data_IF_473493571942
#
_entry.id   IF_473493571942
#
_cell.length_a   1.000
_cell.length_b   1.000
_cell.length_c   1.000
_cell.angle_alpha   90.00
_cell.angle_beta   90.00
_cell.angle_gamma   90.00
#
_symmetry.space_group_name_H-M   'P 1'
#
loop_
_entity.id
_entity.type
_entity.pdbx_description
1 polymer ?
#
# COMPACT_ATOMS: atom_id res chain seq x y z
N UNK A 1 -17.05 -1.81 1.62
CA UNK A 1 -16.88 -1.35 3.27
C UNK A 1 -18.02 -2.44 3.85
N UNK A 2 -17.98 -3.09 4.55
CA UNK A 2 -18.43 -4.09 5.40
C UNK A 2 -19.57 -3.48 6.20
N UNK A 3 -19.24 -2.12 6.86
CA UNK A 3 -20.03 -1.43 7.46
C UNK A 3 -21.33 -0.57 6.57
N UNK A 4 -21.01 -0.72 5.25
CA UNK A 4 -22.43 -0.31 4.79
C UNK A 4 -23.60 -0.72 4.89
N UNK A 5 -23.40 -1.98 5.28
CA UNK A 5 -24.84 -2.64 5.95
C UNK A 5 -25.44 -2.52 6.79
N UNK A 6 -25.06 -1.21 8.17
CA UNK A 6 -24.76 -0.88 9.36
C UNK A 6 -23.45 -1.66 9.97
N UNK A 7 -23.67 -0.75 10.98
CA UNK A 7 -22.83 -1.49 12.53
C UNK A 7 -23.29 -1.11 13.88
N UNK A 8 -22.85 -1.12 14.77
CA UNK A 8 -23.47 -0.64 16.09
C UNK A 8 -23.04 0.68 16.44
N UNK A 9 -22.27 1.30 15.39
CA UNK A 9 -22.25 2.67 15.72
C UNK A 9 -23.00 3.54 14.15
N UNK A 10 -23.45 2.67 13.48
CA UNK A 10 -23.25 3.28 11.89
C UNK A 10 -24.59 2.75 11.41
N UNK A 11 -25.62 3.49 10.38
CA UNK A 11 -26.77 3.32 9.84
C UNK A 11 -26.46 2.16 8.59
N UNK A 12 -27.72 1.65 8.34
CA UNK A 12 -27.65 0.85 6.53
C UNK A 12 -27.72 1.97 5.51
N UNK A 13 -26.36 1.79 5.13
CA UNK A 13 -26.65 2.80 3.34
C UNK A 13 -25.80 2.14 2.62
N UNK A 14 -26.17 0.88 2.14
CA UNK A 14 -25.93 0.29 0.68
C UNK A 14 -26.03 0.98 -0.46
N UNK A 15 -25.04 2.64 -0.74
CA UNK A 15 -25.44 3.27 -1.76
C UNK A 15 -24.92 2.90 -3.31
N UNK A 16 -25.24 2.94 -4.67
CA UNK A 16 -24.23 2.55 -5.85
C UNK A 16 -24.02 3.77 -6.13
N UNK A 17 -22.88 3.80 -6.90
CA UNK A 17 -22.52 4.81 -7.56
C UNK A 17 -21.17 4.67 -7.96
N UNK A 18 -20.64 5.87 -9.14
CA UNK A 18 -19.50 5.67 -9.28
C UNK A 18 -18.79 6.77 -8.44
N UNK A 19 -17.93 6.40 -7.14
CA UNK A 19 -17.34 6.76 -5.79
C UNK A 19 -15.61 7.19 -6.10
N UNK A 20 -15.34 7.08 -7.41
CA UNK A 20 -13.98 7.16 -7.75
C UNK A 20 -13.79 8.58 -8.89
N UNK A 21 -12.64 8.90 -9.30
CA UNK A 21 -12.75 9.64 -10.51
C UNK A 21 -12.65 9.19 -11.81
N UNK A 22 -13.12 9.17 -12.95
CA UNK A 22 -13.07 8.53 -14.15
C UNK A 22 -12.19 9.32 -15.10
N UNK A 23 -11.28 9.02 -15.73
CA UNK A 23 -10.22 9.54 -16.64
C UNK A 23 -10.38 8.97 -18.05
N UNK A 24 -10.14 9.83 -19.37
CA UNK A 24 -9.80 9.33 -20.40
C UNK A 24 -8.40 9.64 -20.49
N UNK A 25 -7.28 8.66 -21.01
CA UNK A 25 -6.16 8.80 -21.01
C UNK A 25 -5.78 8.67 -22.65
N UNK A 26 -4.73 9.29 -22.98
CA UNK A 26 -4.11 8.98 -24.47
C UNK A 26 -2.89 8.94 -24.37
N UNK A 27 -2.72 7.59 -25.02
CA UNK A 27 -0.95 7.34 -24.99
C UNK A 27 -0.45 6.18 -26.22
N UNK A 28 0.75 6.60 -26.69
CA UNK A 28 0.99 5.79 -28.04
C UNK A 28 2.27 4.40 -27.44
N UNK A 29 2.82 4.89 -26.52
CA UNK A 29 3.95 3.93 -26.06
C UNK A 29 3.42 3.24 -24.42
N UNK A 30 4.27 2.69 -23.37
CA UNK A 30 3.84 2.65 -22.50
C UNK A 30 3.67 3.41 -21.21
N UNK A 31 2.54 3.89 -20.48
CA UNK A 31 2.18 4.37 -19.26
C UNK A 31 2.74 3.59 -18.03
N UNK A 32 3.78 4.48 -17.11
CA UNK A 32 3.97 4.23 -15.59
C UNK A 32 2.35 3.98 -15.28
N UNK A 33 1.76 2.97 -14.38
CA UNK A 33 0.46 2.77 -13.99
C UNK A 33 0.98 2.92 -12.22
N UNK A 34 2.15 2.38 -11.81
CA UNK A 34 2.69 2.10 -10.30
C UNK A 34 3.98 2.28 -10.31
N UNK A 35 4.88 2.57 -9.40
CA UNK A 35 6.16 2.72 -8.94
C UNK A 35 6.24 1.82 -7.50
N UNK A 36 6.53 0.76 -7.15
CA UNK A 36 6.57 0.26 -5.88
C UNK A 36 8.27 0.29 -5.49
N UNK A 37 8.57 0.42 -4.48
CA UNK A 37 10.00 0.60 -4.07
C UNK A 37 10.14 -0.13 -2.55
N UNK A 38 11.33 -0.98 -2.05
CA UNK A 38 11.53 -1.71 -0.79
C UNK A 38 13.18 -1.01 -0.06
N UNK A 39 13.09 -0.63 0.80
CA UNK A 39 14.79 -0.19 1.53
C UNK A 39 14.83 -0.82 1.92
N UNK A 40 16.32 -1.59 2.43
CA UNK A 40 17.17 -2.52 2.72
C UNK A 40 18.11 -1.12 3.69
N UNK A 41 17.96 -1.77 4.89
CA UNK A 41 19.46 -0.87 5.66
C UNK A 41 19.79 -1.71 6.02
N UNK A 42 21.29 -1.40 5.18
CA UNK A 42 22.39 -2.25 4.96
C UNK A 42 23.48 -1.08 5.94
N UNK A 43 24.61 -1.84 5.81
CA UNK A 43 25.88 -1.04 7.50
C UNK A 43 25.73 0.29 7.20
N UNK A 44 25.96 0.34 6.30
CA UNK A 44 26.56 2.27 5.39
C UNK A 44 26.02 2.64 4.35
N UNK A 45 24.83 2.09 4.16
CA UNK A 45 24.33 2.09 2.59
C UNK A 45 22.46 2.19 2.78
N UNK A 46 21.54 2.79 2.37
CA UNK A 46 20.63 2.11 1.63
C UNK A 46 20.24 1.68 0.27
N UNK A 47 19.85 0.52 0.61
CA UNK A 47 19.08 -0.15 -1.20
C UNK A 47 17.84 -0.02 -0.92
N UNK A 48 17.67 0.73 -2.31
CA UNK A 48 16.25 1.16 -2.82
C UNK A 48 16.37 -0.15 -4.12
N UNK A 49 14.82 -1.07 -3.90
CA UNK A 49 14.49 -1.61 -5.18
C UNK A 49 13.53 -1.19 -5.36
N UNK A 50 13.52 -1.06 -6.58
CA UNK A 50 12.43 -0.24 -7.49
C UNK A 50 11.75 -1.27 -8.07
N UNK A 51 10.42 -1.30 -8.25
CA UNK A 51 9.80 -2.23 -9.37
C UNK A 51 8.52 -1.10 -9.63
N UNK A 52 8.51 -1.49 -11.22
CA UNK A 52 8.05 -0.25 -12.04
C UNK A 52 7.00 -1.24 -13.05
N UNK A 53 5.36 -0.77 -12.93
CA UNK A 53 3.99 -1.31 -13.34
C UNK A 53 4.29 -0.48 -14.64
N UNK A 54 4.47 -0.76 -15.45
CA UNK A 54 4.21 -0.51 -17.18
C UNK A 54 2.40 -0.81 -17.37
N UNK A 55 1.84 -0.41 -18.26
CA UNK A 55 0.78 -0.67 -18.98
C UNK A 55 1.28 -0.17 -20.47
N UNK A 56 0.99 -1.06 -21.66
CA UNK A 56 0.87 -1.04 -23.08
C UNK A 56 -0.17 -0.97 -23.65
N UNK A 57 -1.34 -1.17 -23.13
CA UNK A 57 -3.11 -1.28 -23.79
C UNK A 57 -3.66 -2.41 -23.42
N UNK A 58 -4.18 -2.87 -23.95
CA UNK A 58 -5.55 -4.09 -23.84
C UNK A 58 -5.03 -4.97 -24.15
N UNK A 59 -3.51 -5.47 -24.74
CA UNK A 59 -2.82 -6.52 -25.86
C UNK A 59 -1.40 -6.47 -25.56
N UNK A 60 -0.90 -8.22 -25.31
CA UNK A 60 0.51 -8.18 -25.58
C UNK A 60 1.27 -7.07 -26.59
N UNK A 61 2.17 -6.65 -26.29
CA UNK A 61 2.65 -5.57 -26.97
C UNK A 61 4.43 -5.25 -26.69
N UNK A 62 4.97 -5.42 -27.89
CA UNK A 62 6.63 -4.88 -27.93
C UNK A 62 7.00 -3.49 -27.39
N UNK A 63 7.79 -3.20 -26.50
CA UNK A 63 7.72 -1.92 -25.42
C UNK A 63 9.27 -1.95 -25.80
N UNK A 64 9.96 -0.29 -26.51
CA UNK A 64 11.60 -0.03 -26.31
C UNK A 64 11.51 1.18 -25.95
N UNK A 65 12.34 1.48 -24.85
CA UNK A 65 12.80 2.72 -24.50
C UNK A 65 13.95 2.88 -22.81
N UNK A 66 13.88 3.81 -22.14
CA UNK A 66 14.30 4.21 -21.15
C UNK A 66 13.46 4.12 -19.75
N UNK A 67 14.05 3.99 -18.94
CA UNK A 67 13.63 4.10 -17.27
C UNK A 67 14.50 5.07 -16.72
N UNK A 68 13.97 5.80 -16.94
CA UNK A 68 14.96 7.06 -15.70
C UNK A 68 14.63 6.66 -13.91
N UNK A 69 15.31 6.71 -13.40
CA UNK A 69 15.15 6.88 -11.88
C UNK A 69 15.81 8.11 -10.88
N UNK A 70 15.22 9.24 -10.51
CA UNK A 70 15.93 9.70 -9.83
C UNK A 70 15.32 10.22 -8.22
N UNK A 71 16.26 10.64 -7.37
CA UNK A 71 16.07 10.41 -6.19
C UNK A 71 15.84 12.48 -5.83
N UNK A 72 15.29 13.20 -5.58
CA UNK A 72 15.22 14.40 -5.41
C UNK A 72 15.65 15.16 -4.47
N UNK A 73 16.37 15.87 -4.35
CA UNK A 73 17.46 16.80 -3.41
C UNK A 73 18.56 15.82 -2.68
N UNK A 74 18.48 14.55 -3.52
CA UNK A 74 20.17 13.77 -2.65
C UNK A 74 20.97 13.58 -3.96
N UNK A 75 22.34 14.08 -3.96
CA UNK A 75 23.20 13.67 -4.89
C UNK A 75 23.42 11.84 -5.12
N UNK A 76 22.90 11.26 -5.54
CA UNK A 76 23.11 9.72 -5.85
C UNK A 76 22.92 9.84 -7.38
N UNK A 77 23.75 8.66 -7.84
CA UNK A 77 23.22 8.42 -9.53
C UNK A 77 21.77 7.93 -9.63
N UNK A 78 21.85 8.50 -10.90
CA UNK A 78 20.51 8.58 -11.91
C UNK A 78 20.41 7.28 -12.31
N UNK A 79 20.17 6.18 -12.22
CA UNK A 79 20.25 4.81 -12.85
C UNK A 79 19.29 4.79 -13.77
N UNK A 80 19.51 4.26 -15.36
CA UNK A 80 18.83 4.56 -16.81
C UNK A 80 18.73 3.08 -17.02
N UNK A 81 17.61 2.95 -16.85
CA UNK A 81 17.92 1.03 -17.83
C UNK A 81 16.76 1.09 -19.36
N UNK A 82 17.82 0.44 -19.86
CA UNK A 82 16.58 0.12 -21.48
C UNK A 82 15.98 -1.05 -21.35
N UNK A 83 14.97 -0.55 -21.76
CA UNK A 83 13.99 -1.84 -21.70
C UNK A 83 13.89 -2.22 -23.38
N UNK A 84 13.68 -3.54 -23.84
CA UNK A 84 13.03 -3.93 -24.75
C UNK A 84 12.50 -5.52 -24.86
N UNK A 85 11.36 -5.63 -24.44
CA UNK A 85 10.54 -6.56 -23.90
C UNK A 85 8.90 -6.45 -24.35
N UNK A 86 8.21 -7.38 -24.24
CA UNK A 86 6.71 -7.41 -24.66
C UNK A 86 6.18 -7.63 -22.93
N UNK A 87 4.98 -6.92 -22.83
CA UNK A 87 3.90 -7.30 -21.92
C UNK A 87 3.12 -7.83 -22.37
N UNK A 88 2.59 -8.61 -20.89
CA UNK A 88 1.76 -9.77 -20.69
C UNK A 88 0.58 -9.70 -22.08
N UNK A 89 -0.03 -10.84 -22.02
CA UNK A 89 -1.80 -10.80 -22.66
C UNK A 89 -3.00 -10.10 -22.41
N UNK A 90 -2.14 -8.94 -21.11
CA UNK A 90 -3.46 -8.07 -20.30
C UNK A 90 -2.60 -6.92 -20.90
N UNK A 91 -1.22 -6.39 -21.67
CA UNK A 91 -0.63 -5.55 -21.68
C UNK A 91 0.05 -4.76 -20.52
N UNK A 92 0.25 -5.26 -19.47
CA UNK A 92 1.30 -5.26 -18.35
C UNK A 92 2.78 -5.79 -18.32
N UNK A 93 3.84 -4.73 -17.94
CA UNK A 93 5.11 -5.19 -17.86
C UNK A 93 5.46 -4.77 -16.57
N UNK A 94 6.17 -5.72 -15.93
CA UNK A 94 7.09 -5.15 -14.46
C UNK A 94 9.02 -5.16 -15.14
N UNK A 95 9.11 -3.88 -14.59
CA UNK A 95 10.50 -3.70 -14.61
C UNK A 95 10.88 -3.54 -13.70
N UNK A 96 12.28 -4.39 -12.88
CA UNK A 96 12.95 -4.13 -12.14
C UNK A 96 14.25 -2.80 -12.15
N UNK A 97 14.46 -2.05 -11.03
CA UNK A 97 15.53 -1.64 -10.88
C UNK A 97 16.41 -1.14 -9.57
N UNK A 98 17.48 -0.84 -9.08
CA UNK A 98 17.85 -0.34 -7.96
C UNK A 98 18.57 0.75 -8.16
N UNK A 99 18.92 1.07 -6.59
CA UNK A 99 19.35 2.48 -6.62
C UNK A 99 20.47 2.11 -4.97
N UNK A 100 21.66 2.48 -4.67
CA UNK A 100 22.28 2.53 -3.30
C UNK A 100 22.16 4.26 -2.81
N UNK A 101 22.02 4.37 -1.87
CA UNK A 101 22.47 5.72 -1.14
C UNK A 101 22.67 5.72 0.26
N UNK A 102 24.24 6.52 0.08
CA UNK A 102 24.90 6.55 1.35
C UNK A 102 23.60 6.93 2.44
N UNK A 103 23.58 6.47 3.62
CA UNK A 103 23.25 6.33 4.82
C UNK A 103 23.17 8.23 5.47
N UNK A 104 24.79 8.24 5.18
CA UNK A 104 24.86 9.98 5.67
C UNK A 104 24.25 10.94 4.80
N UNK A 105 23.90 10.66 3.34
CA UNK A 105 23.30 12.05 2.53
C UNK A 105 21.68 11.97 2.65
N UNK A 106 20.86 10.88 3.39
CA UNK A 106 19.40 11.22 4.00
C UNK A 106 19.33 11.28 5.24
N UNK A 107 18.42 11.86 5.91
CA UNK A 107 17.51 12.18 7.02
C UNK A 107 16.30 10.85 6.85
N UNK A 108 16.36 10.11 7.94
CA UNK A 108 15.36 9.31 8.68
C UNK A 108 13.94 10.08 8.30
N UNK A 109 12.67 9.37 8.37
CA UNK A 109 11.70 9.46 8.73
C UNK A 109 11.38 9.15 9.61
N UNK A 110 10.75 9.78 10.79
CA UNK A 110 10.17 9.36 12.37
C UNK A 110 8.93 9.71 12.40
N UNK A 111 8.35 8.62 13.04
CA UNK A 111 6.96 8.49 14.20
C UNK A 111 6.74 10.07 15.13
N UNK A 112 5.08 10.57 14.40
CA UNK A 112 5.11 11.51 15.04
C UNK A 112 5.69 11.34 16.79
N UNK A 113 6.06 12.83 17.30
CA UNK A 113 7.00 12.75 18.53
C UNK A 113 8.27 12.05 18.85
N UNK A 114 8.96 11.49 17.33
CA UNK A 114 10.04 10.70 17.56
C UNK A 114 11.01 11.48 16.81
N UNK A 115 10.62 12.31 16.00
CA UNK A 115 11.57 13.28 14.88
C UNK A 115 11.19 13.82 13.97
N UNK A 116 11.95 14.23 12.92
CA UNK A 116 11.28 14.66 11.76
C UNK A 116 10.97 13.46 10.47
N UNK A 117 9.53 14.03 9.80
CA UNK A 117 8.96 13.14 8.89
C UNK A 117 9.83 13.50 7.84
N UNK A 118 11.29 13.15 6.93
CA UNK A 118 11.76 13.72 6.14
C UNK A 118 11.24 12.76 5.09
N UNK A 119 10.92 13.24 4.08
CA UNK A 119 10.68 12.67 2.64
C UNK A 119 11.13 13.21 1.91
N UNK A 120 11.64 12.55 0.58
CA UNK A 120 12.34 12.76 -0.80
C UNK A 120 11.66 12.61 -1.62
N UNK A 121 11.47 12.82 -2.81
CA UNK A 121 11.03 12.34 -4.12
C UNK A 121 11.58 11.28 -4.79
N UNK A 122 11.14 9.91 -5.30
CA UNK A 122 11.62 9.29 -6.69
C UNK A 122 10.91 9.37 -7.60
N UNK A 123 11.55 10.62 -8.61
CA UNK A 123 11.19 10.44 -9.96
C UNK A 123 11.07 9.36 -10.60
N UNK A 124 10.01 8.84 -11.94
CA UNK A 124 10.58 7.57 -12.62
C UNK A 124 9.52 8.67 -13.71
N UNK A 125 10.98 8.13 -14.86
CA UNK A 125 10.66 8.45 -16.18
C UNK A 125 10.31 7.24 -17.46
N UNK A 126 8.99 7.19 -17.99
CA UNK A 126 9.45 5.90 -19.05
C UNK A 126 9.90 7.36 -20.39
N UNK A 127 10.56 7.21 -21.12
CA UNK A 127 10.83 7.26 -22.63
C UNK A 127 10.73 6.41 -23.54
N UNK A 128 10.00 5.96 -24.77
CA UNK A 128 10.34 5.06 -25.71
C UNK A 128 10.87 5.63 -26.50
N UNK A 129 11.75 4.70 -27.39
CA UNK A 129 12.91 5.18 -28.21
C UNK A 129 12.84 5.75 -29.71
N UNK A 130 11.31 5.87 -29.50
CA UNK A 130 10.79 5.77 -31.07
C UNK A 130 10.14 8.00 -31.59
N UNK A 131 10.63 8.00 -30.04
CA UNK A 131 10.00 9.76 -29.88
C UNK A 131 10.69 10.22 -30.50
N UNK A 132 12.24 10.13 -31.00
CA UNK A 132 12.30 10.75 -31.90
C UNK A 132 12.11 10.60 -33.44
N UNK A 133 12.29 9.33 -33.59
CA UNK A 133 12.15 8.54 -35.15
C UNK A 133 10.34 8.61 -35.94
N UNK A 134 9.22 9.04 -35.27
CA UNK A 134 7.90 9.23 -35.59
C UNK A 134 7.55 10.08 -35.74
N UNK A 135 7.06 11.19 -36.39
CA UNK A 135 6.46 12.76 -36.70
C UNK A 135 4.63 12.04 -36.14
N UNK A 136 4.61 12.35 -34.61
CA UNK A 136 3.84 12.15 -33.89
C UNK A 136 2.95 13.43 -33.47
N UNK A 137 1.65 14.10 -33.53
CA UNK A 137 0.53 15.05 -33.35
C UNK A 137 1.29 15.66 -31.80
N UNK A 138 1.28 14.33 -31.03
CA UNK A 138 1.83 15.04 -29.54
C UNK A 138 3.11 14.20 -29.29
N UNK A 139 4.09 14.56 -29.04
CA UNK A 139 4.86 13.41 -28.36
C UNK A 139 4.70 13.23 -26.82
N UNK A 140 3.64 13.88 -25.96
CA UNK A 140 4.04 13.91 -24.24
C UNK A 140 3.30 12.32 -24.19
N UNK A 141 2.91 11.49 -25.54
CA UNK A 141 2.27 10.39 -25.59
C UNK A 141 3.18 9.25 -25.11
N UNK A 142 4.60 9.24 -25.78
CA UNK A 142 5.27 8.53 -25.37
C UNK A 142 5.74 8.90 -24.50
N UNK A 143 6.00 9.35 -23.28
CA UNK A 143 6.25 9.78 -22.51
C UNK A 143 5.58 9.55 -21.20
N UNK A 144 6.10 9.17 -19.88
CA UNK A 144 4.82 8.92 -19.33
C UNK A 144 5.92 8.76 -17.52
N UNK A 145 5.32 9.90 -16.74
CA UNK A 145 6.21 10.21 -15.24
C UNK A 145 5.71 10.18 -14.26
N UNK A 146 5.67 9.39 -13.20
CA UNK A 146 5.53 9.49 -11.87
C UNK A 146 6.62 10.09 -10.91
N UNK A 147 5.77 10.09 -9.67
CA UNK A 147 6.55 10.88 -7.98
C UNK A 147 5.99 9.82 -7.27
N UNK A 148 6.79 9.28 -6.80
CA UNK A 148 6.37 8.88 -5.27
C UNK A 148 6.70 9.03 -4.24
N UNK A 149 6.73 9.08 -3.35
CA UNK A 149 7.72 9.91 -2.06
C UNK A 149 8.16 9.14 -1.38
N UNK A 150 9.59 9.07 -0.77
CA UNK A 150 10.11 8.21 0.02
C UNK A 150 10.61 8.74 1.41
N UNK A 151 10.30 7.62 2.26
CA UNK A 151 10.68 8.32 3.77
C UNK A 151 11.86 6.77 4.46
N UNK A 152 12.52 7.14 3.92
CA UNK A 152 14.00 6.27 4.62
C UNK A 152 13.78 5.57 5.91
N UNK A 153 13.34 4.39 6.48
CA UNK A 153 13.05 4.42 7.67
C UNK A 153 13.07 2.86 7.95
N UNK A 154 13.15 1.73 8.77
CA UNK A 154 13.23 0.39 9.17
C UNK A 154 12.02 1.13 10.13
N UNK A 155 11.04 -0.43 10.02
CA UNK A 155 9.94 -0.68 11.12
C UNK A 155 10.18 -2.33 10.98
N UNK A 156 9.84 -2.77 12.25
CA UNK A 156 9.95 -3.91 12.72
C UNK A 156 8.99 -4.68 13.82
N UNK A 157 8.27 -5.60 13.57
CA UNK A 157 7.40 -5.82 14.62
C UNK A 157 8.10 -7.44 15.16
N UNK A 158 8.54 -6.57 16.58
CA UNK A 158 9.22 -8.34 17.50
C UNK A 158 8.12 -8.83 18.38
N UNK A 159 8.94 -9.81 18.08
CA UNK A 159 8.35 -11.15 19.14
C UNK A 159 9.12 -11.99 19.06
N UNK A 160 10.51 -11.56 20.30
CA UNK A 160 11.20 -12.59 21.39
C UNK A 160 10.37 -12.80 22.27
N UNK A 161 11.09 -13.87 23.07
CA UNK A 161 10.60 -14.49 24.41
C UNK A 161 10.46 -13.36 25.24
N UNK A 162 9.22 -13.25 26.03
CA UNK A 162 9.31 -12.25 27.02
C UNK A 162 9.30 -13.19 28.31
N UNK A 163 9.12 -14.84 28.24
CA UNK A 163 9.36 -15.58 29.38
C UNK A 163 9.21 -17.26 28.72
N UNK A 164 8.89 -18.06 29.80
CA UNK A 164 8.16 -19.15 29.37
C UNK A 164 6.79 -19.30 28.46
N UNK A 165 6.57 -18.36 29.16
CA UNK A 165 4.96 -18.46 28.20
C UNK A 165 4.44 -17.55 27.74
N UNK A 166 5.53 -16.82 27.26
CA UNK A 166 4.81 -16.11 25.62
C UNK A 166 5.97 -15.51 25.09
N UNK A 167 5.19 -14.40 24.33
CA UNK A 167 6.47 -13.59 23.63
C UNK A 167 5.63 -11.73 23.60
N UNK A 168 7.10 -10.95 23.07
CA UNK A 168 6.59 -9.89 23.14
C UNK A 168 5.55 -9.32 21.79
N UNK A 169 5.40 -8.38 21.81
CA UNK A 169 4.35 -7.80 21.02
C UNK A 169 5.13 -6.31 20.51
N UNK A 170 5.61 -5.94 19.98
CA UNK A 170 5.81 -4.53 19.96
C UNK A 170 6.61 -4.16 18.78
N UNK A 171 7.00 -2.83 18.24
CA UNK A 171 7.39 -2.07 17.03
C UNK A 171 8.58 -1.20 17.29
N UNK A 172 9.51 -2.16 16.96
CA UNK A 172 11.11 -0.62 16.39
C UNK A 172 10.37 0.01 15.53
N UNK A 173 10.96 1.06 15.06
CA UNK A 173 10.87 2.15 14.34
C UNK A 173 12.40 2.67 14.19
N UNK A 174 13.55 2.73 12.99
CA UNK A 174 14.76 2.89 13.34
C UNK A 174 15.51 2.46 14.41
N UNK A 175 15.50 1.27 14.39
CA UNK A 175 15.84 0.70 15.90
C UNK A 175 15.31 0.54 17.03
N UNK A 176 14.39 1.95 17.16
CA UNK A 176 13.95 2.30 18.53
C UNK A 176 12.95 1.37 19.05
N UNK A 177 12.66 0.94 20.03
CA UNK A 177 11.47 0.69 20.40
C UNK A 177 10.06 1.66 20.92
N UNK A 178 8.96 1.62 20.32
CA UNK A 178 8.04 2.77 20.20
C UNK A 178 6.40 1.97 20.79
N UNK A 179 6.06 2.55 21.71
CA UNK A 179 5.12 2.78 21.78
C UNK A 179 4.16 3.17 20.93
N UNK A 180 3.17 2.15 20.51
CA UNK A 180 1.94 2.55 19.85
C UNK A 180 0.94 3.21 20.46
N UNK A 181 0.52 5.16 19.94
CA UNK A 181 -0.55 5.43 20.71
C UNK A 181 -0.93 6.09 19.68
N UNK A 182 -2.68 5.74 20.18
CA UNK A 182 -3.99 6.12 19.19
C UNK A 182 -4.89 5.68 19.29
N UNK A 183 -5.48 5.42 18.22
CA UNK A 183 -7.19 5.01 17.93
C UNK A 183 -7.31 4.25 16.59
N UNK A 184 -8.53 3.56 16.06
CA UNK A 184 -8.91 3.17 15.28
C UNK A 184 -9.50 3.85 14.16
N UNK A 185 -8.79 4.01 13.25
CA UNK A 185 -10.19 5.04 12.19
C UNK A 185 -10.89 3.83 11.76
N UNK A 186 -11.89 4.70 11.19
CA UNK A 186 -13.13 4.00 10.67
C UNK A 186 -13.68 5.39 9.43
N UNK A 187 -14.38 5.13 8.33
CA UNK A 187 -15.21 5.95 7.77
C UNK A 187 -15.44 7.18 7.84
N UNK A 188 -14.97 8.10 7.45
CA UNK A 188 -15.40 9.71 7.96
C UNK A 188 -17.11 9.80 7.77
N UNK A 189 -17.45 9.04 6.59
CA UNK A 189 -18.82 9.17 6.10
C UNK A 189 -19.14 8.25 6.13
N UNK A 190 -20.61 7.88 6.12
CA UNK A 190 -21.52 6.96 5.69
C UNK A 190 -21.22 6.63 3.92
N UNK A 191 -20.55 7.47 3.15
CA UNK A 191 -21.08 7.70 2.05
C UNK A 191 -19.86 7.60 1.45
N UNK A 192 -19.19 6.92 1.18
CA UNK A 192 -17.81 6.42 0.34
C UNK A 192 -16.82 7.94 0.09
N UNK A 193 -17.92 8.20 -1.00
CA UNK A 193 -17.45 9.48 -1.79
C UNK A 193 -17.79 10.91 -0.82
N UNK A 194 -18.36 10.28 0.24
CA UNK A 194 -17.85 12.00 0.96
C UNK A 194 -16.80 11.49 2.26
N UNK A 195 -16.24 10.42 2.62
CA UNK A 195 -15.23 10.14 3.14
C UNK A 195 -13.96 10.87 2.38
N UNK A 196 -14.12 11.17 1.08
CA UNK A 196 -12.85 11.26 0.16
C UNK A 196 -12.91 13.04 0.48
N UNK A 197 -13.18 14.10 1.48
CA UNK A 197 -13.39 15.00 1.53
C UNK A 197 -12.04 15.31 2.04
N UNK A 198 -10.67 16.11 1.61
CA UNK A 198 -9.62 16.10 1.70
C UNK A 198 -9.53 17.21 3.29
N UNK A 199 -10.44 17.93 3.06
CA UNK A 199 -10.12 19.20 4.16
C UNK A 199 -10.68 18.23 5.67
N UNK A 200 -11.79 17.47 5.02
CA UNK A 200 -11.91 16.79 6.44
C UNK A 200 -11.37 16.00 6.62
N UNK A 201 -10.66 15.00 6.21
CA UNK A 201 -9.74 14.09 6.36
C UNK A 201 -8.57 14.78 6.93
N UNK A 202 -8.13 15.90 6.33
CA UNK A 202 -7.07 16.81 6.19
C UNK A 202 -7.17 17.35 8.00
N UNK A 203 -8.22 17.84 8.68
CA UNK A 203 -8.46 18.07 10.23
C UNK A 203 -8.66 16.64 10.67
N UNK A 204 -9.21 15.82 10.86
CA UNK A 204 -9.21 14.64 11.41
C UNK A 204 -7.54 14.30 11.81
N UNK A 205 -6.55 14.08 10.87
CA UNK A 205 -5.11 13.64 10.63
C UNK A 205 -4.64 14.82 11.85
N UNK A 206 -5.03 15.34 11.48
CA UNK A 206 -4.21 17.04 12.39
C UNK A 206 -4.74 17.02 13.90
N UNK A 207 -5.84 16.67 14.14
CA UNK A 207 -6.04 16.10 15.70
C UNK A 207 -5.42 14.84 15.75
N UNK A 208 -5.70 13.98 15.26
CA UNK A 208 -4.50 12.78 15.90
C UNK A 208 -3.16 13.12 16.01
N UNK A 209 -2.28 13.94 15.39
CA UNK A 209 -1.02 14.37 15.48
C UNK A 209 -1.17 15.03 16.72
N UNK A 210 -2.44 15.96 16.62
CA UNK A 210 -2.30 16.96 17.97
C UNK A 210 -2.38 16.45 19.41
N UNK A 211 -3.42 15.42 19.32
CA UNK A 211 -3.70 14.58 20.57
C UNK A 211 -1.93 13.59 20.69
N UNK A 212 -0.96 14.02 19.85
CA UNK A 212 -0.16 12.60 20.62
C UNK A 212 -0.23 11.77 20.06
N UNK A 213 -0.97 11.18 19.44
CA UNK A 213 -1.21 9.72 18.32
C UNK A 213 -0.14 9.59 18.06
N UNK A 214 0.78 8.38 17.25
CA UNK A 214 1.97 8.16 16.82
C UNK A 214 1.18 6.89 15.89
N UNK A 215 0.59 6.46 16.15
CA UNK A 215 -0.31 5.28 15.27
C UNK A 215 -1.77 5.77 14.73
N UNK A 216 -2.54 5.25 13.79
CA UNK A 216 -3.99 4.56 13.51
C UNK A 216 -4.26 3.60 12.79
N UNK A 217 -5.06 2.62 13.69
CA UNK A 217 -5.71 1.45 12.84
C UNK A 217 -6.85 1.56 12.04
N UNK A 218 -6.19 1.77 10.47
CA UNK A 218 -7.50 1.62 9.58
C UNK A 218 -8.05 0.27 9.83
N UNK A 219 -9.12 0.28 10.23
CA UNK A 219 -10.28 -1.05 10.15
C UNK A 219 -10.84 -1.56 9.33
N UNK A 220 -10.55 -2.90 9.29
CA UNK A 220 -11.69 -3.80 7.91
C UNK A 220 -12.71 -3.70 7.55
N UNK A 221 -13.70 -3.25 8.59
CA UNK A 221 -14.89 -3.26 7.85
C UNK A 221 -14.79 -1.93 7.29
N UNK A 222 -14.26 -1.06 7.01
CA UNK A 222 -14.12 0.59 6.06
C UNK A 222 -13.75 0.14 4.75
N UNK A 223 -12.84 0.75 4.53
CA UNK A 223 -12.82 0.87 3.15
C UNK A 223 -10.70 1.51 3.53
N UNK A 224 -10.00 0.72 2.08
CA UNK A 224 -9.02 1.55 1.72
C UNK A 224 -9.20 2.95 1.61
N UNK A 225 -8.60 3.54 2.18
CA UNK A 225 -8.37 5.25 2.53
C UNK A 225 -7.83 5.79 1.16
N UNK A 226 -8.01 7.05 0.97
CA UNK A 226 -7.89 8.01 0.26
C UNK A 226 -6.70 7.94 -0.35
N UNK A 227 -5.94 8.82 -1.91
CA UNK A 227 -4.30 8.60 -1.62
C UNK A 227 -3.62 10.16 -0.71
N UNK A 228 -4.71 10.73 -1.02
CA UNK A 228 -4.46 12.04 0.46
C UNK A 228 -4.41 11.47 1.99
N UNK A 229 -5.18 10.70 2.19
CA UNK A 229 -4.75 9.77 3.53
C UNK A 229 -3.65 9.68 3.93
N UNK A 230 -3.27 8.42 3.50
CA UNK A 230 -1.94 8.14 3.61
C UNK A 230 -0.52 9.03 3.12
N UNK A 231 -0.77 10.23 2.33
CA UNK A 231 0.26 10.95 1.57
C UNK A 231 0.15 12.37 3.46
N UNK A 232 -1.19 12.01 3.82
CA UNK A 232 -0.61 13.75 5.15
C UNK A 232 -0.48 12.61 6.27
N UNK A 233 -0.58 11.34 6.49
CA UNK A 233 0.29 10.42 7.49
C UNK A 233 1.59 10.17 7.38
N UNK A 234 1.80 9.89 6.17
CA UNK A 234 3.41 10.07 5.83
C UNK A 234 4.16 11.57 6.18
N UNK A 235 3.18 12.51 6.29
CA UNK A 235 3.87 13.92 6.87
C UNK A 235 4.01 14.35 8.10
N UNK A 236 2.63 13.83 8.68
CA UNK A 236 2.56 13.69 10.07
C UNK A 236 3.36 12.84 11.03
N UNK A 237 3.84 11.82 10.60
CA UNK A 237 4.66 10.92 11.09
C UNK A 237 3.46 9.82 12.11
N UNK A 238 2.08 9.91 11.61
CA UNK A 238 0.92 9.02 11.56
C UNK A 238 1.25 7.30 11.28
N UNK A 239 2.25 6.51 12.08
CA UNK A 239 1.99 4.96 11.49
C UNK A 239 0.09 4.35 11.40
N UNK A 240 0.63 3.67 10.12
CA UNK A 240 -1.16 3.23 10.52
C UNK A 240 -0.55 1.45 10.60
N UNK A 241 -1.34 0.81 11.06
CA UNK A 241 -1.66 -0.63 11.30
C UNK A 241 -3.00 -0.84 10.28
N UNK A 242 -2.65 -1.38 8.72
CA UNK A 242 -3.81 -1.69 7.87
C UNK A 242 -3.91 -2.69 7.71
N UNK A 243 -5.52 -3.08 8.20
CA UNK A 243 -6.50 -3.95 7.99
C UNK A 243 -6.55 -4.31 6.47
N UNK A 244 -6.76 -5.52 5.54
CA UNK A 244 -7.80 -5.28 5.20
C UNK A 244 -9.14 -5.45 5.14
N UNK A 245 -9.94 -6.06 4.03
CA UNK A 245 -11.38 -5.12 4.23
C UNK A 245 -12.36 -6.19 4.31
N UNK A 246 -11.85 -7.07 5.55
CA UNK A 246 -12.83 -8.20 6.19
C UNK A 246 -12.64 -8.03 7.80
N UNK A 247 -14.07 -8.45 8.22
CA UNK A 247 -14.56 -7.76 9.63
C UNK A 247 -15.52 -8.05 10.05
N UNK A 248 -15.19 -9.14 11.14
CA UNK A 248 -16.56 -9.59 12.06
C UNK A 248 -17.74 -10.56 10.95
N UNK A 249 -16.71 -11.04 10.22
CA UNK A 249 -17.72 -12.71 9.30
C UNK A 249 -16.70 -13.80 9.14
N UNK A 250 -17.77 -14.32 8.36
CA UNK A 250 -16.80 -15.70 7.73
C UNK A 250 -17.28 -15.15 6.49
N UNK A 251 -16.57 -15.67 5.53
CA UNK A 251 -16.59 -14.85 3.80
C UNK A 251 -16.05 -16.57 3.32
N UNK A 252 -17.08 -16.69 2.64
CA UNK A 252 -16.86 -17.94 1.35
C UNK A 252 -15.22 -17.84 0.69
N UNK A 253 -14.65 -19.06 0.51
CA UNK A 253 -13.61 -19.35 -0.46
C UNK A 253 -13.53 -20.19 -1.39
N UNK A 254 -14.57 -19.94 -2.30
CA UNK A 254 -14.44 -20.76 -3.56
C UNK A 254 -13.96 -19.41 -4.52
N UNK A 255 -13.17 -20.40 -6.04
CA UNK A 255 -12.56 -20.07 -6.74
C UNK A 255 -12.80 -18.89 -6.86
N UNK A 256 -14.29 -18.35 -7.15
CA UNK A 256 -14.47 -17.26 -8.01
C UNK A 256 -14.43 -15.62 -7.09
N UNK A 257 -14.77 -16.25 -5.67
CA UNK A 257 -14.31 -15.23 -4.64
C UNK A 257 -13.53 -14.62 -4.51
N UNK A 258 -12.09 -15.96 -4.28
CA UNK A 258 -10.89 -15.85 -3.96
C UNK A 258 -10.12 -15.26 -5.05
N UNK A 259 -10.26 -15.20 -6.51
CA UNK A 259 -9.79 -14.23 -7.57
C UNK A 259 -10.08 -13.08 -7.58
N UNK A 260 -11.58 -12.63 -6.94
CA UNK A 260 -11.69 -11.40 -7.01
C UNK A 260 -10.79 -11.09 -5.79
N UNK A 261 -10.72 -11.73 -4.96
CA UNK A 261 -10.07 -11.16 -3.21
C UNK A 261 -8.75 -10.63 -4.03
N UNK A 262 -7.70 -11.88 -4.64
CA UNK A 262 -6.63 -11.74 -5.18
C UNK A 262 -6.22 -10.41 -5.83
N UNK A 263 -7.45 -9.69 -6.81
CA UNK A 263 -7.27 -8.63 -7.28
C UNK A 263 -7.51 -7.56 -6.95
N UNK A 264 -8.47 -7.29 -5.85
CA UNK A 264 -7.98 -6.42 -4.75
C UNK A 264 -6.91 -6.18 -3.48
N UNK A 265 -6.74 -7.48 -3.51
CA UNK A 265 -5.04 -6.96 -2.32
C UNK A 265 -4.41 -6.15 -3.07
N UNK A 266 -3.76 -7.23 -4.29
CA UNK A 266 -2.57 -6.41 -4.95
C UNK A 266 -2.58 -4.90 -5.45
N UNK A 267 -4.17 -4.68 -6.15
CA UNK A 267 -4.21 -3.84 -6.10
C UNK A 267 -3.97 -2.93 -5.07
N UNK A 268 -4.56 -2.76 -4.46
CA UNK A 268 -4.49 -2.06 -2.70
C UNK A 268 -3.25 -1.96 -2.66
N UNK A 269 -2.39 -3.27 -1.58
CA UNK A 269 -1.19 -2.79 -1.48
C UNK A 269 -0.26 -2.33 -2.54
N UNK A 270 -0.39 -2.27 -3.80
CA UNK A 270 1.08 -1.99 -4.81
C UNK A 270 1.00 -0.69 -4.82
N UNK A 271 -0.70 0.01 -4.25
CA UNK A 271 -0.81 1.48 -4.33
C UNK A 271 -0.34 2.09 -3.18
N UNK A 272 -0.63 1.32 -2.21
CA UNK A 272 -0.52 2.01 -1.08
C UNK A 272 1.14 1.49 0.05
N UNK A 273 1.69 0.69 -0.27
CA UNK A 273 3.02 -0.05 0.72
C UNK A 273 3.82 0.84 0.45
N UNK A 274 3.72 2.04 -0.18
CA UNK A 274 5.19 2.60 -0.24
C UNK A 274 5.36 3.74 0.44
N UNK A 275 4.41 3.92 0.71
CA UNK A 275 3.91 5.12 2.12
C UNK A 275 5.01 4.65 3.19
N UNK A 276 5.89 5.60 3.95
CA UNK A 276 6.25 5.15 4.96
C UNK A 276 5.35 5.48 6.43
N UNK A 277 4.35 5.61 6.45
CA UNK A 277 3.27 5.64 7.03
C UNK A 277 2.74 4.23 7.62
N UNK A 278 3.01 3.55 6.49
CA UNK A 278 2.43 1.60 6.64
C UNK A 278 3.27 0.95 7.66
N UNK A 279 2.58 0.72 8.66
CA UNK A 279 3.38 -0.05 10.00
C UNK A 279 3.28 -1.71 9.44
N UNK A 280 2.40 -2.40 9.04
CA UNK A 280 1.77 -3.43 9.03
C UNK A 280 0.97 -3.50 8.02
N UNK A 281 0.57 -5.08 7.97
CA UNK A 281 -0.37 -5.29 7.01
C UNK A 281 -1.12 -6.92 8.37
N UNK A 282 -2.50 -6.12 8.17
CA UNK A 282 -3.75 -7.18 8.90
C UNK A 282 -4.48 -7.93 7.74
N UNK A 283 -4.68 -8.98 7.86
CA UNK A 283 -5.46 -9.49 6.78
C UNK A 283 -7.01 -9.74 7.19
N UNK A 284 -7.21 -9.24 8.34
CA UNK A 284 -8.69 -9.14 8.83
C UNK A 284 -9.00 -8.32 10.18
N UNK A 285 -10.03 -7.85 11.09
CA UNK A 285 -10.57 -7.58 11.80
C UNK A 285 -11.13 -8.66 12.64
N UNK A 286 -10.44 -9.86 13.66
CA UNK A 286 -11.98 -10.53 14.68
C UNK A 286 -12.04 -11.86 14.20
N UNK A 287 -11.91 -11.98 12.98
CA UNK A 287 -12.51 -12.92 12.48
C UNK A 287 -11.52 -14.74 13.19
N UNK A 288 -11.06 -14.42 13.36
CA UNK A 288 -9.93 -15.65 14.05
C UNK A 288 -10.58 -16.30 15.47
N UNK A 289 -10.77 -15.01 15.93
CA UNK A 289 -11.69 -15.18 17.62
C UNK A 289 -13.15 -15.55 17.45
N UNK A 290 -13.76 -15.13 15.96
CA UNK A 290 -15.34 -15.33 16.03
C UNK A 290 -15.12 -16.89 15.74
N UNK A 291 -14.25 -17.38 14.77
CA UNK A 291 -14.53 -18.69 14.43
C UNK A 291 -13.97 -19.63 16.43
N UNK A 292 -12.97 -19.05 16.50
CA UNK A 292 -12.61 -19.96 17.79
C UNK A 292 -13.90 -20.13 18.99
N UNK A 293 -14.06 -18.54 19.05
CA UNK A 293 -15.27 -18.30 20.16
C UNK A 293 -16.44 -18.69 19.51
N UNK A 294 -16.79 -19.29 18.82
CA UNK A 294 -18.29 -19.56 18.10
C UNK A 294 -19.39 -18.63 17.76
N UNK A 295 -18.64 -17.22 17.47
CA UNK A 295 -19.91 -16.31 17.80
C UNK A 295 -21.31 -16.53 16.83
N UNK A 296 -20.46 -17.14 15.55
CA UNK A 296 -22.16 -17.37 14.53
C UNK A 296 -22.83 -18.68 15.20
N UNK A 297 -22.23 -20.00 15.88
CA UNK A 297 -22.94 -21.22 15.57
C UNK A 297 -21.79 -21.86 14.78
N UNK A 298 -20.71 -21.55 14.05
CA UNK A 298 -19.97 -22.07 13.44
C UNK A 298 -19.36 -23.69 13.58
N UNK A 299 -19.76 -23.83 15.13
CA UNK A 299 -19.53 -25.35 15.81
C UNK A 299 -20.29 -26.83 15.12
N UNK A 300 -21.61 -26.47 14.62
CA UNK A 300 -21.85 -27.35 13.70
C UNK A 300 -21.09 -27.79 12.42
N UNK A 301 -20.10 -26.83 12.03
CA UNK A 301 -19.18 -27.78 10.60
C UNK A 301 -17.74 -26.75 11.14
N UNK A 302 -17.40 -26.62 12.16
CA UNK A 302 -16.23 -26.27 12.66
C UNK A 302 -15.00 -25.98 11.26
N UNK A 303 -14.99 -27.78 10.88
CA UNK A 303 -14.04 -27.53 9.95
C UNK A 303 -13.79 -26.67 8.60
N UNK A 304 -14.99 -26.96 8.19
CA UNK A 304 -15.21 -25.96 7.00
C UNK A 304 -14.96 -24.68 6.92
N UNK A 305 -15.23 -23.70 8.02
CA UNK A 305 -15.08 -22.50 8.76
C UNK A 305 -13.71 -22.22 8.79
N UNK A 306 -13.13 -23.37 9.57
CA UNK A 306 -11.50 -23.11 9.42
C UNK A 306 -10.60 -23.40 8.71
N UNK A 307 -10.90 -24.32 7.86
CA UNK A 307 -10.54 -24.30 6.29
C UNK A 307 -10.75 -23.43 5.25
N UNK A 308 -11.53 -22.58 5.48
CA UNK A 308 -11.98 -21.59 4.51
C UNK A 308 -11.37 -20.01 4.92
N UNK A 309 -11.16 -20.17 6.58
CA UNK A 309 -10.56 -19.34 6.99
C UNK A 309 -8.97 -19.00 6.36
N UNK A 310 -8.30 -20.20 6.79
CA UNK A 310 -7.34 -20.35 5.93
C UNK A 310 -6.88 -20.08 4.22
N UNK A 311 -8.12 -20.47 3.85
CA UNK A 311 -7.77 -20.76 2.01
C UNK A 311 -7.36 -19.18 2.18
N UNK A 312 -8.80 -18.43 2.69
CA UNK A 312 -8.65 -16.71 2.57
C UNK A 312 -7.40 -16.02 3.18
N UNK A 313 -7.19 -16.22 4.13
CA UNK A 313 -6.23 -15.13 5.25
C UNK A 313 -5.25 -15.77 4.75
N UNK A 314 -4.61 -17.02 4.66
CA UNK A 314 -3.52 -17.55 4.61
C UNK A 314 -2.84 -18.15 3.58
N UNK A 315 -3.57 -18.65 2.64
CA UNK A 315 -3.00 -19.28 1.49
C UNK A 315 -3.42 -18.11 0.41
N UNK A 316 -4.20 -17.21 0.55
CA UNK A 316 -4.64 -15.91 -0.53
C UNK A 316 -4.18 -14.56 -0.01
N UNK A 317 -4.51 -14.50 0.73
CA UNK A 317 -4.51 -13.20 1.57
C UNK A 317 -3.31 -12.75 1.69
N UNK A 318 -2.41 -13.13 2.46
CA UNK A 318 -1.15 -13.11 3.14
C UNK A 318 -0.05 -13.27 1.87
N UNK A 319 -0.07 -14.38 0.88
CA UNK A 319 0.68 -14.65 -0.29
C UNK A 319 0.87 -13.25 -1.19
N UNK A 320 -0.88 -12.78 -1.51
CA UNK A 320 -0.67 -11.57 -1.93
C UNK A 320 0.12 -10.09 -1.68
N UNK A 321 -0.56 -10.21 -0.42
CA UNK A 321 0.23 -8.81 0.26
C UNK A 321 2.10 -9.40 0.14
N UNK A 322 2.71 -10.28 0.60
CA UNK A 322 3.70 -10.59 0.62
C UNK A 322 4.43 -10.48 -0.77
N UNK A 323 3.66 -10.81 -1.88
CA UNK A 323 4.15 -10.53 -3.24
C UNK A 323 4.51 -9.43 -3.86
N UNK A 324 3.16 -8.12 -3.33
CA UNK A 324 3.04 -6.78 -3.52
C UNK A 324 4.50 -5.97 -2.32
N UNK A 325 4.41 -6.19 -1.39
CA UNK A 325 5.44 -5.67 0.36
C UNK A 325 5.84 -7.19 0.97
N UNK A 326 7.53 -7.20 0.31
CA UNK A 326 7.62 -8.67 1.33
C UNK A 326 8.45 -8.21 3.17
N UNK A 327 7.43 -7.06 3.43
CA UNK A 327 8.92 -6.62 4.28
C UNK A 327 7.95 -6.09 5.65
N UNK A 328 6.61 -6.20 5.31
CA UNK A 328 5.70 -5.68 6.38
C UNK A 328 4.86 -6.74 6.76
#
# INVERSE_FOLDING_TARGET
MQASFAWDWGLAAPSMGIWKPVRLEFYDSAKVRDVTFVLSDEETEWSVRIGVHLETGTVARRVKGTLTFKLLGIEVDSPVITVDETSNEAGELYVEGSMIVAKGAVKLWWPNGYGRQTLYNLYVKWEDDLINSIQLRDRDTMISEKIVRVGFRSVQLRQEKANDRGLMFYFLVNEIPIFMKGSNWIPSSVLPESSYDENYVKFLLYAARDANMNMLRVWGGGVYESDYFYQLADELGILIWHDLMFACSTYPADAGFLENVKLEVRQNVRRIQHHPSIAMWATNNENEVAIQQNWYGTNGNKNLYVEDYKKLYVETIAPEVEREDKWR
#
